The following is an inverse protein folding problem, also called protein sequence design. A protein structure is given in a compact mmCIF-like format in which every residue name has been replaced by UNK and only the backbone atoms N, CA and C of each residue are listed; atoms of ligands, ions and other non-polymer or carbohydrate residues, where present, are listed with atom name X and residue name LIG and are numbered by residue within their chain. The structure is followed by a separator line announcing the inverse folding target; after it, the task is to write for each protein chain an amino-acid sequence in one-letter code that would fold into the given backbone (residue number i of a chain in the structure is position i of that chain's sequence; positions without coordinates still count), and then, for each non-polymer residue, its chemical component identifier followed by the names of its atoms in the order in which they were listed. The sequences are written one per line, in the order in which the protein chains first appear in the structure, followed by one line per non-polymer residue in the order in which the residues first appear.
data_IF_344134271765
#
_entry.id   IF_344134271765
#
_cell.length_a   1.000
_cell.length_b   1.000
_cell.length_c   1.000
_cell.angle_alpha   90.00
_cell.angle_beta   90.00
_cell.angle_gamma   90.00
#
_symmetry.space_group_name_H-M   'P 1'
#
loop_
_entity.id
_entity.type
_entity.pdbx_description
1 polymer ?
#
# COMPACT_ATOMS: atom_id res chain seq x y z
N UNK A 1 1.17 11.71 -8.85
CA UNK A 1 1.69 11.13 -10.02
C UNK A 1 2.47 10.40 -9.44
N UNK A 2 3.14 9.06 -10.28
CA UNK A 2 3.61 8.14 -10.14
C UNK A 2 4.65 7.97 -11.54
N UNK A 3 6.41 7.95 -11.13
CA UNK A 3 7.17 8.07 -12.45
C UNK A 3 7.74 6.05 -12.36
N UNK A 4 7.93 5.49 -13.53
CA UNK A 4 8.59 4.11 -13.26
C UNK A 4 9.69 4.31 -14.12
N UNK A 5 10.83 4.48 -13.74
CA UNK A 5 12.16 3.95 -14.41
C UNK A 5 12.58 3.09 -14.74
N UNK A 6 12.64 2.60 -16.12
CA UNK A 6 13.78 1.33 -16.07
C UNK A 6 15.28 1.04 -16.26
N UNK A 7 16.23 0.57 -15.98
CA UNK A 7 17.45 0.53 -16.11
C UNK A 7 18.13 -0.86 -16.99
N UNK A 8 18.67 -0.60 -17.68
CA UNK A 8 19.53 -1.47 -18.58
C UNK A 8 20.41 -2.33 -17.65
N UNK A 9 21.54 -1.44 -16.60
CA UNK A 9 22.48 -1.58 -16.12
C UNK A 9 22.11 -1.49 -14.29
N UNK A 10 22.69 -2.80 -13.76
CA UNK A 10 22.11 -2.65 -12.29
C UNK A 10 22.88 -1.45 -11.77
N UNK A 11 24.21 -0.83 -12.19
CA UNK A 11 25.36 0.17 -11.62
C UNK A 11 24.21 1.10 -11.51
N UNK A 12 23.43 1.64 -12.78
CA UNK A 12 23.11 2.80 -13.06
C UNK A 12 21.90 3.26 -12.00
N UNK A 13 21.05 1.89 -11.67
CA UNK A 13 19.84 1.58 -11.10
C UNK A 13 19.89 1.99 -9.81
N UNK A 14 21.48 1.34 -9.41
CA UNK A 14 21.72 1.60 -7.47
C UNK A 14 22.19 3.52 -7.67
N UNK A 15 22.94 3.94 -8.53
CA UNK A 15 23.32 5.54 -8.14
C UNK A 15 21.89 5.77 -8.60
N UNK A 16 21.28 6.08 -9.16
CA UNK A 16 19.92 6.88 -8.96
C UNK A 16 19.20 6.10 -8.34
N UNK A 17 19.36 5.59 -7.55
CA UNK A 17 18.51 5.37 -6.41
C UNK A 17 18.77 5.88 -4.99
N UNK A 18 20.17 5.83 -4.92
CA UNK A 18 21.34 6.46 -4.09
C UNK A 18 20.64 8.03 -4.19
N UNK A 19 20.79 8.58 -5.20
CA UNK A 19 20.85 9.76 -5.86
C UNK A 19 19.34 10.52 -5.85
N UNK A 20 18.60 9.87 -5.77
CA UNK A 20 16.74 10.59 -6.25
C UNK A 20 16.71 10.04 -4.36
N UNK A 21 17.24 9.42 -3.72
CA UNK A 21 16.67 8.85 -2.14
C UNK A 21 17.20 9.95 -1.17
N UNK A 22 17.95 11.16 -1.45
CA UNK A 22 18.56 12.07 -0.77
C UNK A 22 17.07 13.45 -0.73
N UNK A 23 16.52 13.27 -1.84
CA UNK A 23 15.90 14.35 -2.24
C UNK A 23 14.09 13.86 -0.96
N UNK A 24 13.74 15.08 -0.22
CA UNK A 24 13.04 14.57 1.25
C UNK A 24 11.48 14.56 0.73
N UNK A 25 11.45 15.43 -0.53
CA UNK A 25 10.14 15.23 -1.21
C UNK A 25 9.44 14.04 -2.12
N UNK A 26 10.35 12.97 -2.12
CA UNK A 26 10.17 11.82 -2.98
C UNK A 26 10.51 10.34 -2.31
N UNK A 27 9.39 9.53 -2.57
CA UNK A 27 9.63 8.31 -2.34
C UNK A 27 9.99 7.43 -3.20
N UNK A 28 11.33 6.50 -3.43
CA UNK A 28 11.73 5.62 -3.98
C UNK A 28 12.19 4.53 -3.84
N UNK A 29 11.45 3.34 -4.83
CA UNK A 29 11.31 2.18 -4.59
C UNK A 29 11.71 1.49 -5.67
N UNK A 30 11.47 -0.11 -5.50
CA UNK A 30 11.61 -0.90 -6.29
C UNK A 30 10.83 -2.22 -6.13
N UNK A 31 9.98 -2.30 -7.28
CA UNK A 31 9.00 -3.39 -7.38
C UNK A 31 9.38 -4.57 -8.14
N UNK A 32 10.06 -4.20 -9.66
CA UNK A 32 11.26 -5.41 -9.88
C UNK A 32 12.13 -5.49 -9.86
N UNK A 33 12.98 -6.07 -10.30
CA UNK A 33 14.91 -6.40 -10.41
C UNK A 33 15.56 -5.00 -10.77
N UNK A 34 14.98 -4.26 -12.18
CA UNK A 34 15.73 -3.32 -12.71
C UNK A 34 14.83 -2.17 -12.66
N UNK A 35 13.74 -2.11 -11.92
CA UNK A 35 13.16 -0.84 -12.01
C UNK A 35 13.36 0.35 -10.51
N UNK A 36 13.16 1.69 -10.66
CA UNK A 36 12.73 2.70 -9.81
C UNK A 36 11.33 2.86 -10.18
N UNK A 37 10.25 3.17 -8.86
CA UNK A 37 9.28 3.59 -8.82
C UNK A 37 9.47 5.06 -7.91
N UNK A 38 9.39 6.27 -8.30
CA UNK A 38 9.47 7.39 -7.50
C UNK A 38 7.96 7.87 -7.76
N UNK A 39 7.80 8.33 -6.47
CA UNK A 39 6.61 9.25 -5.84
C UNK A 39 6.39 10.13 -5.20
N UNK A 40 5.97 10.89 -4.89
CA UNK A 40 6.03 12.24 -3.50
C UNK A 40 5.78 11.24 -2.21
N UNK A 41 6.73 11.77 -1.42
CA UNK A 41 7.32 11.40 -0.29
C UNK A 41 5.82 11.18 0.78
N UNK A 42 4.60 11.83 0.56
CA UNK A 42 3.38 11.84 1.14
C UNK A 42 2.54 11.26 0.41
N UNK A 43 3.16 10.76 -0.50
CA UNK A 43 1.98 9.62 -2.18
C UNK A 43 1.92 8.44 -1.52
N UNK A 44 0.94 7.99 -0.70
CA UNK A 44 0.84 6.56 -0.09
C UNK A 44 -0.27 6.28 -0.53
N UNK A 45 -0.89 5.02 -0.39
CA UNK A 45 -2.15 4.40 -0.06
C UNK A 45 -3.40 5.53 1.28
N UNK A 46 -2.89 5.28 2.25
CA UNK A 46 -3.09 5.62 3.71
C UNK A 46 -3.28 7.13 3.37
N UNK A 47 -2.95 8.20 2.92
CA UNK A 47 -2.79 9.47 2.63
C UNK A 47 -4.37 9.41 1.72
N UNK A 48 -3.91 8.99 0.46
CA UNK A 48 -5.32 8.63 -0.34
C UNK A 48 -6.37 8.54 0.15
N UNK A 49 -6.40 7.66 1.13
CA UNK A 49 -7.51 7.16 1.54
C UNK A 49 -8.09 7.83 2.67
N UNK A 50 -7.06 8.89 3.23
CA UNK A 50 -7.82 9.94 4.15
C UNK A 50 -8.31 11.24 3.54
N UNK A 51 -7.81 11.14 2.72
CA UNK A 51 -8.27 12.54 1.78
C UNK A 51 -9.50 12.01 0.96
N UNK A 52 -9.98 11.08 0.41
CA UNK A 52 -11.19 10.39 0.29
C UNK A 52 -12.16 10.26 1.11
N UNK A 53 -11.85 10.15 2.35
CA UNK A 53 -12.55 9.95 3.38
C UNK A 53 -12.95 11.49 3.77
N UNK A 54 -12.46 12.44 3.66
CA UNK A 54 -12.85 13.88 3.94
C UNK A 54 -13.67 14.34 2.92
N UNK A 55 -13.03 14.30 1.89
CA UNK A 55 -14.34 14.05 0.53
C UNK A 55 -15.50 14.03 0.56
N UNK A 56 -15.41 12.51 0.90
CA UNK A 56 -16.88 12.21 0.72
C UNK A 56 -17.40 12.29 2.61
N UNK A 57 -17.14 13.06 3.27
CA UNK A 57 -17.19 13.17 4.97
C UNK A 57 -17.56 12.01 5.54
N UNK A 58 -16.77 10.50 5.13
CA UNK A 58 -16.90 9.24 5.69
C UNK A 58 -15.57 9.26 6.69
N UNK A 59 -15.71 9.13 8.12
CA UNK A 59 -15.03 9.28 9.24
C UNK A 59 -14.09 7.55 9.27
N UNK A 60 -12.63 8.04 9.33
CA UNK A 60 -11.65 6.78 9.22
C UNK A 60 -11.99 5.56 9.95
N UNK A 61 -12.66 5.55 11.01
CA UNK A 61 -13.30 4.62 11.69
C UNK A 61 -14.41 3.77 11.15
N UNK A 62 -14.85 4.46 10.15
CA UNK A 62 -15.72 3.32 9.20
C UNK A 62 -15.31 3.22 7.66
N UNK A 63 -14.07 2.97 7.98
CA UNK A 63 -13.50 2.46 6.59
C UNK A 63 -12.67 1.39 6.97
N UNK A 64 -13.40 0.16 5.79
CA UNK A 64 -12.37 -0.79 5.87
C UNK A 64 -11.47 -0.93 4.77
N UNK A 65 -9.88 -1.14 5.06
CA UNK A 65 -9.51 -1.56 3.74
C UNK A 65 -8.57 -2.79 3.57
N UNK A 66 -8.33 -3.65 2.62
CA UNK A 66 -7.76 -4.59 2.58
C UNK A 66 -6.47 -4.22 1.22
N UNK A 67 -5.41 -5.00 1.96
CA UNK A 67 -3.95 -5.31 1.26
C UNK A 67 -3.00 -6.30 1.10
N UNK A 68 -2.08 -6.71 0.53
CA UNK A 68 -1.79 -7.63 0.65
C UNK A 68 0.10 -7.17 0.52
N UNK A 69 0.71 -6.24 -0.14
CA UNK A 69 2.11 -5.81 0.02
C UNK A 69 2.33 -4.59 0.93
N UNK A 70 3.42 -4.13 0.93
CA UNK A 70 4.37 -3.23 1.69
C UNK A 70 3.94 -2.14 1.55
N UNK A 71 3.19 -1.68 0.19
CA UNK A 71 2.31 -0.26 -0.61
C UNK A 71 0.86 -0.17 0.04
N UNK A 72 0.61 -1.03 0.99
CA UNK A 72 -0.72 -1.04 1.50
C UNK A 72 -0.62 -0.94 3.24
N UNK A 73 0.53 -1.17 3.40
CA UNK A 73 1.03 -1.24 5.12
C UNK A 73 0.33 0.15 5.91
N UNK A 74 0.48 1.54 5.06
CA UNK A 74 -0.25 2.50 6.05
C UNK A 74 -1.63 2.62 6.25
N UNK A 75 -2.28 2.29 4.87
CA UNK A 75 -3.89 2.12 4.62
C UNK A 75 -4.19 0.83 5.32
N UNK A 76 -3.88 0.01 5.53
CA UNK A 76 -4.25 -1.00 6.07
C UNK A 76 -4.34 -0.20 7.94
N UNK A 77 -3.13 -0.33 8.24
CA UNK A 77 -2.82 0.42 9.33
C UNK A 77 -3.46 1.61 10.08
N UNK A 78 -4.06 2.36 9.10
CA UNK A 78 -4.76 3.49 9.86
C UNK A 78 -5.95 3.20 9.48
N UNK A 79 -6.86 2.05 9.00
CA UNK A 79 -8.12 2.10 8.80
C UNK A 79 -8.74 1.90 9.54
N UNK A 80 -10.19 1.76 9.78
CA UNK A 80 -11.04 1.28 10.75
C UNK A 80 -11.18 0.21 10.85
N UNK A 81 -10.95 -0.98 10.06
CA UNK A 81 -11.22 -2.11 9.76
C UNK A 81 -9.90 -2.19 8.86
N UNK A 82 -8.81 -2.71 9.00
CA UNK A 82 -7.48 -3.10 8.66
C UNK A 82 -7.53 -4.77 8.29
N UNK A 83 -7.56 -4.70 7.15
CA UNK A 83 -7.56 -6.27 6.82
C UNK A 83 -6.23 -6.49 5.65
N UNK A 84 -6.21 -7.71 5.68
CA UNK A 84 -4.30 -8.16 5.03
C UNK A 84 -4.90 -9.56 4.45
N UNK A 85 -4.84 -9.55 3.34
CA UNK A 85 -4.48 -11.05 2.68
C UNK A 85 -3.79 -11.75 2.96
N UNK A 86 -4.15 -13.15 3.37
CA UNK A 86 -3.69 -14.35 3.81
C UNK A 86 -1.91 -14.98 2.89
N UNK A 87 -2.34 -14.55 1.34
CA UNK A 87 -0.83 -14.44 0.82
C UNK A 87 -0.43 -13.14 0.31
N UNK A 88 -0.28 -12.06 1.56
CA UNK A 88 0.42 -10.79 1.87
C UNK A 88 1.06 -11.13 2.40
N UNK A 89 2.46 -10.10 2.47
CA UNK A 89 3.44 -9.72 3.64
C UNK A 89 3.19 -9.75 4.90
N UNK A 90 4.26 -10.15 5.44
CA UNK A 90 3.95 -10.75 6.70
C UNK A 90 4.10 -9.06 7.61
N UNK A 91 4.78 -8.37 7.63
CA UNK A 91 4.77 -7.02 7.84
C UNK A 91 3.40 -6.55 8.19
N UNK A 92 2.12 -6.61 6.74
CA UNK A 92 0.93 -6.14 6.71
C UNK A 92 0.14 -6.76 7.55
N UNK A 93 0.32 -8.29 7.89
CA UNK A 93 -0.37 -9.12 8.92
C UNK A 93 0.11 -8.75 10.14
N UNK A 94 0.84 -8.53 10.28
CA UNK A 94 1.60 -8.03 12.00
C UNK A 94 0.58 -6.48 12.50
N UNK A 95 -0.22 -6.10 11.16
CA UNK A 95 -0.25 -4.39 11.71
C UNK A 95 -2.18 -4.59 11.07
N UNK A 96 -2.34 -5.45 10.66
CA UNK A 96 -4.04 -5.80 10.54
C UNK A 96 -5.13 -6.23 11.64
N UNK A 97 -6.19 -5.77 11.69
CA UNK A 97 -6.75 -6.06 12.35
C UNK A 97 -7.40 -7.29 12.18
N UNK A 98 -7.69 -8.13 11.11
CA UNK A 98 -8.30 -9.26 10.60
C UNK A 98 -7.03 -9.49 9.19
N UNK A 99 -6.80 -10.90 9.33
CA UNK A 99 -6.37 -11.66 8.36
C UNK A 99 -7.49 -12.73 7.29
N UNK A 100 -7.53 -11.81 6.13
CA UNK A 100 -8.55 -13.11 5.63
C UNK A 100 -8.10 -13.56 4.91
N UNK A 101 -9.01 -14.81 3.83
CA UNK A 101 -8.57 -15.82 3.07
C UNK A 101 -7.38 -14.97 1.65
N UNK A 102 -6.83 -15.84 0.96
CA UNK A 102 -6.27 -15.33 -0.23
C UNK A 102 -6.83 -15.01 -1.24
N UNK A 103 -6.29 -14.44 -2.20
CA UNK A 103 -7.37 -13.88 -3.27
C UNK A 103 -7.80 -15.09 -4.08
N UNK A 104 -7.11 -16.31 -4.37
CA UNK A 104 -7.47 -17.41 -5.15
C UNK A 104 -9.02 -17.89 -4.25
N UNK A 105 -9.07 -17.71 -2.67
CA UNK A 105 -9.78 -18.15 -2.14
C UNK A 105 -11.06 -16.89 -1.71
N UNK A 106 -11.41 -15.85 -2.86
CA UNK A 106 -11.94 -14.67 -2.98
C UNK A 106 -12.02 -14.09 -1.43
N UNK A 107 -10.72 -13.61 -0.84
CA UNK A 107 -10.55 -13.15 0.49
C UNK A 107 -11.21 -11.74 0.43
N UNK A 108 -10.99 -10.67 -0.14
CA UNK A 108 -11.67 -9.62 -0.11
C UNK A 108 -13.64 -9.73 -0.20
N UNK A 109 -14.39 -9.92 -0.78
CA UNK A 109 -15.44 -10.65 -0.68
C UNK A 109 -15.65 -11.51 0.99
N UNK A 110 -15.06 -12.34 1.26
CA UNK A 110 -14.98 -12.75 2.90
C UNK A 110 -14.93 -11.58 3.75
N UNK A 111 -13.55 -11.24 3.75
CA UNK A 111 -13.58 -9.37 4.80
C UNK A 111 -14.78 -9.00 4.55
N UNK A 112 -15.60 -8.63 3.04
CA UNK A 112 -16.64 -7.59 3.18
C UNK A 112 -18.13 -8.28 3.71
N UNK A 113 -18.27 -9.66 3.75
CA UNK A 113 -19.08 -10.66 4.22
C UNK A 113 -19.16 -10.62 6.24
N UNK A 114 -17.93 -10.40 6.12
CA UNK A 114 -17.75 -10.82 7.74
C UNK A 114 -17.75 -9.43 8.25
N UNK A 115 -17.87 -7.96 7.81
CA UNK A 115 -17.67 -6.77 8.16
C UNK A 115 -19.09 -5.73 7.95
N UNK A 116 -19.25 -6.11 7.21
CA UNK A 116 -20.47 -5.14 6.07
C UNK A 116 -21.76 -5.58 6.48
N UNK A 117 -22.37 -6.80 7.23
CA UNK A 117 -23.96 -7.35 7.30
C UNK A 117 -24.71 -7.59 5.59
N UNK A 118 -23.63 -7.80 4.69
CA UNK A 118 -23.96 -8.08 3.24
C UNK A 118 -24.80 -9.22 2.85
#
# INVERSE_FOLDING_TARGET
EKINMFFAKEEDRQRAFRELGQIEDLAVTCSLGNNLEINGATCNKGDAMLNLGKILDIPIESIMACGDGNNDFEMVKMAGVGVAMKNGEESLKEVADFVTKTNDEEGVAYAIEHFCNV
#
